data_IF_090020681000
#
_entry.id   IF_090020681000
#
_cell.length_a   1.000
_cell.length_b   1.000
_cell.length_c   1.000
_cell.angle_alpha   90.00
_cell.angle_beta   90.00
_cell.angle_gamma   90.00
#
_symmetry.space_group_name_H-M   'P 1'
#
loop_
_entity.id
_entity.type
_entity.pdbx_description
1 polymer ?
#
# COMPACT_ATOMS: atom_id res chain seq x y z
N UNK A 1 -7.94 6.06 -9.95
CA UNK A 1 -8.02 5.31 -8.57
C UNK A 1 -8.77 5.86 -6.78
N UNK A 2 -9.89 5.32 -6.55
CA UNK A 2 -9.93 5.32 -4.91
C UNK A 2 -9.99 4.38 -4.21
N UNK A 3 -9.46 4.00 -3.64
CA UNK A 3 -9.24 2.74 -3.12
C UNK A 3 -8.72 2.88 -1.42
N UNK A 4 -9.18 1.67 -1.22
CA UNK A 4 -9.15 1.58 1.01
C UNK A 4 -8.56 -0.05 0.98
N UNK A 5 -7.19 0.89 1.87
CA UNK A 5 -6.16 -0.50 2.27
C UNK A 5 -7.22 -1.21 3.35
N UNK A 6 -7.41 -2.11 3.66
CA UNK A 6 -7.69 -2.96 5.05
C UNK A 6 -6.66 -4.07 5.57
N UNK A 7 -6.09 -3.49 6.60
CA UNK A 7 -4.86 -4.24 7.19
C UNK A 7 -5.54 -5.51 7.61
N UNK A 8 -5.15 -7.30 7.68
CA UNK A 8 -5.73 -7.76 8.48
C UNK A 8 -6.08 -7.88 9.73
N UNK A 9 -5.63 -7.86 10.51
CA UNK A 9 -5.52 -7.40 12.24
C UNK A 9 -7.29 -7.71 12.58
N UNK A 10 -8.32 -7.52 11.91
CA UNK A 10 -9.69 -7.73 12.41
C UNK A 10 -10.10 -9.16 12.00
N UNK A 11 -11.21 -10.16 12.41
CA UNK A 11 -11.58 -11.09 12.13
C UNK A 11 -11.64 -11.08 10.65
N UNK A 12 -11.79 -12.84 9.92
CA UNK A 12 -12.11 -12.34 8.71
C UNK A 12 -13.54 -11.78 8.02
N UNK A 13 -14.53 -11.87 9.23
CA UNK A 13 -15.92 -11.70 8.79
C UNK A 13 -16.06 -10.25 9.11
N UNK A 14 -15.61 -9.79 9.93
CA UNK A 14 -15.15 -7.99 9.64
C UNK A 14 -14.23 -7.84 8.68
N UNK A 15 -13.09 -7.95 8.28
CA UNK A 15 -12.37 -7.66 6.96
C UNK A 15 -13.67 -7.79 5.84
N UNK A 16 -14.64 -8.70 5.89
CA UNK A 16 -15.28 -8.93 4.80
C UNK A 16 -16.26 -7.63 4.58
N UNK A 17 -16.66 -7.45 5.48
CA UNK A 17 -18.00 -7.10 5.84
C UNK A 17 -16.95 -5.30 4.90
N UNK A 18 -15.88 -5.19 5.71
CA UNK A 18 -15.25 -3.69 5.12
C UNK A 18 -15.18 -3.50 3.73
N UNK A 19 -14.81 -4.58 3.16
CA UNK A 19 -14.76 -5.11 1.77
C UNK A 19 -15.95 -4.36 1.49
N UNK A 20 -17.41 -5.30 1.61
CA UNK A 20 -18.28 -5.20 1.16
C UNK A 20 -18.79 -3.36 1.21
N UNK A 21 -18.58 -2.82 2.22
CA UNK A 21 -18.81 -1.47 2.58
C UNK A 21 -18.26 -0.77 1.41
N UNK A 22 -16.79 -0.62 1.09
CA UNK A 22 -16.28 -0.40 0.05
C UNK A 22 -16.61 -0.41 -0.87
N UNK A 23 -16.87 -1.20 -2.04
CA UNK A 23 -17.85 -1.90 -2.88
C UNK A 23 -18.99 -0.76 -3.13
N UNK A 24 -20.00 -1.16 -1.90
CA UNK A 24 -21.75 -0.35 -1.41
C UNK A 24 -21.02 1.24 -1.92
N UNK A 25 -19.88 1.48 -1.87
CA UNK A 25 -19.55 2.97 -1.33
C UNK A 25 -18.67 3.35 -2.68
N UNK A 26 -19.26 2.61 -3.66
CA UNK A 26 -18.15 2.99 -5.10
C UNK A 26 -16.88 3.09 -5.10
N UNK A 27 -15.76 2.44 -4.40
CA UNK A 27 -14.52 2.54 -4.05
C UNK A 27 -13.91 1.62 -5.36
N UNK A 28 -12.75 2.02 -5.89
CA UNK A 28 -12.50 1.11 -7.08
C UNK A 28 -11.54 0.15 -6.92
N UNK A 29 -11.11 -0.55 -5.61
CA UNK A 29 -10.56 -1.23 -4.97
C UNK A 29 -10.29 -1.24 -3.86
N UNK A 30 -10.21 -2.59 -2.93
CA UNK A 30 -9.89 -2.77 -1.91
C UNK A 30 -8.76 -3.60 -1.95
N UNK A 31 -7.28 -3.07 -0.87
CA UNK A 31 -6.12 -3.64 -0.97
C UNK A 31 -5.76 -3.76 0.08
N UNK A 32 -4.85 -5.00 0.39
CA UNK A 32 -4.75 -6.09 1.85
C UNK A 32 -3.04 -5.88 2.01
N UNK A 33 -2.71 -5.24 3.15
CA UNK A 33 -1.28 -5.16 3.39
C UNK A 33 -0.90 -6.80 4.29
N UNK A 34 0.11 -6.77 3.99
CA UNK A 34 0.78 -8.05 4.68
C UNK A 34 2.25 -7.94 5.72
N UNK A 35 1.73 -8.49 6.96
CA UNK A 35 2.35 -8.57 8.24
C UNK A 35 2.53 -9.98 8.78
N UNK A 36 3.54 -10.61 9.10
CA UNK A 36 3.49 -11.78 9.59
C UNK A 36 2.08 -12.50 11.11
N UNK A 37 1.95 -10.61 11.64
CA UNK A 37 1.04 -10.86 12.85
C UNK A 37 -0.35 -10.50 12.33
N UNK A 38 -0.22 -10.58 11.86
CA UNK A 38 -1.54 -10.18 11.31
C UNK A 38 -1.82 -11.63 10.52
N UNK A 39 -3.39 -12.33 10.55
CA UNK A 39 -4.27 -13.01 9.22
C UNK A 39 -3.33 -13.07 8.12
N UNK A 40 -3.52 -13.96 7.15
CA UNK A 40 -2.53 -13.93 6.07
C UNK A 40 -3.26 -13.46 4.88
N UNK A 41 -2.87 -12.67 4.19
CA UNK A 41 -3.17 -11.54 3.23
C UNK A 41 -3.93 -12.18 1.91
N UNK A 42 -3.21 -13.54 1.53
CA UNK A 42 -4.21 -13.92 0.38
C UNK A 42 -5.41 -14.63 1.26
N UNK A 43 -5.33 -15.37 2.15
CA UNK A 43 -6.86 -15.89 2.59
C UNK A 43 -7.77 -14.70 3.06
N UNK A 44 -7.19 -13.54 3.74
CA UNK A 44 -8.41 -12.36 3.51
C UNK A 44 -8.64 -11.89 2.71
N UNK A 45 -7.58 -11.67 1.16
CA UNK A 45 -8.40 -11.28 0.23
C UNK A 45 -9.08 -12.37 -0.61
N UNK A 46 -9.19 -13.72 -0.47
CA UNK A 46 -9.95 -14.79 -1.03
C UNK A 46 -11.43 -14.36 -0.50
N UNK A 47 -11.72 -14.35 0.85
CA UNK A 47 -12.87 -14.36 1.30
C UNK A 47 -13.35 -12.71 0.89
N UNK A 48 -12.77 -11.29 0.85
CA UNK A 48 -13.02 -10.28 0.20
C UNK A 48 -13.65 -10.86 -1.01
N UNK A 49 -12.96 -11.14 -2.20
CA UNK A 49 -13.12 -11.28 -3.18
C UNK A 49 -14.19 -12.17 -3.40
N UNK A 50 -14.54 -13.33 -2.78
CA UNK A 50 -16.21 -13.76 -2.66
C UNK A 50 -16.83 -13.05 -2.38
N UNK A 51 -17.27 -12.54 -1.27
CA UNK A 51 -18.37 -11.66 -0.71
C UNK A 51 -18.59 -10.12 -1.83
N UNK A 52 -17.48 -9.62 -2.61
CA UNK A 52 -17.51 -8.45 -3.58
C UNK A 52 -17.84 -9.14 -5.34
N UNK A 53 -18.56 -8.19 -5.92
CA UNK A 53 -18.98 -8.35 -7.25
C UNK A 53 -18.11 -7.51 -8.45
N UNK A 54 -17.86 -6.40 -8.05
CA UNK A 54 -17.51 -5.85 -8.52
C UNK A 54 -15.87 -4.42 -8.86
N UNK A 55 -15.64 -4.70 -7.45
CA UNK A 55 -14.59 -3.92 -6.47
C UNK A 55 -13.49 -4.60 -7.00
N UNK A 56 -12.25 -3.98 -7.38
CA UNK A 56 -10.75 -5.29 -7.29
C UNK A 56 -10.30 -5.46 -6.01
N UNK A 57 -9.68 -6.69 -6.71
CA UNK A 57 -9.13 -6.91 -4.48
C UNK A 57 -7.63 -7.11 -5.08
N UNK A 58 -6.64 -6.81 -4.08
CA UNK A 58 -5.64 -7.10 -4.35
C UNK A 58 -4.20 -6.71 -3.12
N UNK A 59 -3.13 -7.25 -3.10
CA UNK A 59 -1.82 -7.02 -2.42
C UNK A 59 -1.42 -5.39 -2.51
N UNK A 60 -1.39 -5.09 -1.12
CA UNK A 60 -0.81 -3.83 -0.85
C UNK A 60 0.41 -3.44 0.53
N UNK A 61 1.34 -3.91 0.45
CA UNK A 61 1.54 -4.88 -1.01
C UNK A 61 2.28 -6.42 -0.26
N UNK A 62 2.31 -7.31 -1.17
CA UNK A 62 3.04 -8.49 -0.94
C UNK A 62 4.29 -8.44 -1.20
N UNK A 63 5.60 -9.47 -0.30
CA UNK A 63 6.92 -9.07 -0.11
C UNK A 63 7.77 -10.47 -0.88
N UNK A 64 8.07 -10.14 -1.75
CA UNK A 64 9.09 -11.95 -2.35
C UNK A 64 10.42 -12.53 -1.24
N UNK A 65 10.53 -11.92 -0.15
CA UNK A 65 11.01 -12.57 0.91
C UNK A 65 10.82 -14.01 1.72
N UNK A 66 9.54 -13.55 2.37
CA UNK A 66 8.50 -14.72 3.06
C UNK A 66 8.51 -15.66 1.83
N UNK A 67 7.61 -15.13 0.85
CA UNK A 67 7.23 -16.09 -0.08
C UNK A 67 7.89 -16.29 -1.11
N UNK A 68 8.49 -17.43 -1.41
CA UNK A 68 8.66 -17.59 -3.14
C UNK A 68 7.99 -17.19 -4.37
N UNK A 69 8.92 -15.73 -4.65
CA UNK A 69 8.50 -15.37 -6.02
C UNK A 69 7.39 -16.21 -7.06
N UNK A 70 7.46 -17.14 -7.48
CA UNK A 70 6.78 -18.22 -8.41
C UNK A 70 5.36 -18.60 -7.63
N UNK A 71 5.94 -18.84 -6.19
CA UNK A 71 4.65 -19.16 -4.77
C UNK A 71 3.38 -17.83 -5.17
N UNK A 72 4.33 -16.31 -4.93
CA UNK A 72 3.81 -15.03 -5.42
C UNK A 72 2.61 -15.18 -6.15
N UNK A 73 3.01 -15.40 -7.42
CA UNK A 73 2.22 -15.10 -8.86
C UNK A 73 1.27 -16.58 -8.75
N UNK A 74 1.31 -17.41 -8.36
CA UNK A 74 0.31 -18.69 -8.20
C UNK A 74 -0.73 -18.05 -7.37
N UNK A 75 -0.14 -17.49 -6.34
CA UNK A 75 -1.45 -17.08 -5.38
C UNK A 75 -1.92 -15.51 -6.20
N UNK A 76 -1.35 -14.74 -6.53
CA UNK A 76 -2.22 -13.43 -7.33
C UNK A 76 -2.85 -14.42 -8.56
N UNK A 77 -2.68 -15.13 -9.44
CA UNK A 77 -3.25 -16.16 -10.24
C UNK A 77 -4.63 -16.59 -10.19
N UNK A 78 -4.82 -17.10 -9.01
CA UNK A 78 -5.97 -17.69 -7.77
C UNK A 78 -7.27 -17.13 -7.53
N UNK A 79 -5.80 -15.59 -6.98
CA UNK A 79 -7.18 -14.78 -6.26
C UNK A 79 -7.92 -14.16 -7.95
N UNK A 80 -7.34 -13.94 -8.85
CA UNK A 80 -7.75 -13.40 -10.06
C UNK A 80 -9.07 -14.45 -10.72
N UNK A 81 -8.79 -15.90 -10.52
CA UNK A 81 -9.88 -16.88 -11.25
C UNK A 81 -10.81 -16.38 -9.71
N UNK A 82 -10.46 -16.70 -8.13
CA UNK A 82 -11.47 -16.53 -7.82
C UNK A 82 -12.62 -15.26 -7.85
N UNK A 83 -11.75 -14.18 -7.95
CA UNK A 83 -12.09 -12.73 -8.36
C UNK A 83 -12.90 -12.42 -9.67
N UNK A 84 -12.77 -13.28 -10.89
CA UNK A 84 -13.70 -13.12 -11.93
C UNK A 84 -12.73 -11.94 -12.67
N UNK A 85 -11.41 -11.57 -12.21
CA UNK A 85 -10.36 -11.14 -13.13
C UNK A 85 -10.03 -9.49 -12.44
N UNK A 86 -10.74 -9.55 -11.49
CA UNK A 86 -10.69 -8.18 -10.71
C UNK A 86 -9.18 -7.79 -9.60
N UNK A 87 -8.36 -8.99 -10.11
CA UNK A 87 -7.00 -9.23 -8.97
C UNK A 87 -5.91 -8.08 -9.29
N UNK A 88 -5.55 -7.49 -8.09
CA UNK A 88 -4.10 -6.52 -8.43
C UNK A 88 -3.31 -6.84 -7.53
N UNK A 89 -2.45 -6.95 -8.34
CA UNK A 89 -0.76 -7.46 -8.13
C UNK A 89 0.39 -5.89 -7.35
N UNK A 90 -0.17 -6.03 -6.12
CA UNK A 90 0.70 -4.85 -5.38
C UNK A 90 2.18 -5.46 -4.64
N UNK A 91 3.60 -5.53 -4.84
CA UNK A 91 4.47 -6.22 -4.63
C UNK A 91 6.11 -4.88 -3.81
N UNK A 92 6.08 -5.14 -2.93
CA UNK A 92 7.03 -4.31 -2.58
C UNK A 92 8.36 -5.15 -1.67
N UNK A 93 9.33 -4.42 -1.25
CA UNK A 93 10.63 -4.86 -0.33
C UNK A 93 10.14 -5.50 0.86
N UNK A 94 8.74 -5.23 1.08
CA UNK A 94 8.54 -5.81 2.41
C UNK A 94 9.30 -4.36 3.98
N UNK A 95 8.45 -4.38 4.67
CA UNK A 95 8.61 -3.96 6.01
C UNK A 95 10.00 -4.86 6.45
N UNK A 96 11.11 -3.57 6.85
CA UNK A 96 12.46 -4.09 7.32
C UNK A 96 12.42 -4.86 8.89
N UNK A 97 11.45 -4.29 9.64
CA UNK A 97 11.33 -4.67 10.98
C UNK A 97 10.82 -6.18 10.96
N UNK A 98 9.91 -6.04 10.43
CA UNK A 98 8.87 -7.69 9.97
C UNK A 98 9.82 -8.75 9.50
N UNK A 99 10.57 -8.29 8.74
CA UNK A 99 11.45 -9.36 8.22
C UNK A 99 13.08 -9.41 9.04
N UNK A 100 13.51 -9.18 10.05
CA UNK A 100 14.16 -8.55 11.00
C UNK A 100 13.82 -9.77 12.02
N UNK A 101 12.75 -9.42 12.16
CA UNK A 101 12.10 -10.63 13.60
C UNK A 101 11.66 -12.01 12.93
N UNK A 102 11.75 -12.32 11.41
CA UNK A 102 11.78 -13.34 11.12
C UNK A 102 12.87 -13.60 10.59
N UNK A 103 14.13 -13.27 10.91
CA UNK A 103 15.36 -13.52 10.32
C UNK A 103 15.50 -13.32 8.84
N UNK A 104 14.86 -12.63 8.33
CA UNK A 104 15.12 -12.91 7.01
C UNK A 104 15.82 -11.52 6.21
N UNK A 105 17.07 -11.64 5.70
CA UNK A 105 17.75 -10.44 4.96
C UNK A 105 17.11 -10.06 3.70
N UNK A 106 16.82 -8.80 3.76
CA UNK A 106 16.55 -8.08 2.41
C UNK A 106 17.45 -8.09 1.67
N UNK A 107 18.26 -8.72 0.77
CA UNK A 107 19.35 -8.16 -0.18
C UNK A 107 18.82 -7.62 -1.09
N UNK A 108 19.24 -6.83 -1.94
CA UNK A 108 19.34 -6.74 -3.59
C UNK A 108 17.20 -6.28 -3.48
N UNK A 109 16.95 -5.28 -2.56
CA UNK A 109 15.28 -5.13 -2.52
C UNK A 109 14.87 -5.12 -4.26
N UNK A 110 15.41 -3.54 -4.77
CA UNK A 110 15.14 -3.38 -6.09
C UNK A 110 14.86 -4.40 -6.79
N UNK A 111 16.38 -5.31 -6.93
CA UNK A 111 16.53 -6.11 -8.25
C UNK A 111 15.21 -7.30 -7.66
N UNK A 112 15.33 -7.64 -6.43
CA UNK A 112 13.97 -8.97 -5.98
C UNK A 112 13.29 -8.35 -6.53
N UNK A 113 12.39 -7.26 -6.38
CA UNK A 113 11.28 -6.74 -6.60
C UNK A 113 11.07 -6.90 -7.86
N UNK A 114 11.86 -6.26 -8.67
CA UNK A 114 11.78 -6.14 -10.65
C UNK A 114 11.44 -7.49 -10.83
N UNK A 115 12.65 -8.98 -10.52
CA UNK A 115 12.91 -9.76 -11.18
C UNK A 115 11.18 -10.15 -10.56
N UNK A 116 11.05 -10.42 -9.86
CA UNK A 116 9.41 -11.04 -8.83
C UNK A 116 8.26 -10.52 -9.69
N UNK A 117 8.25 -9.77 -9.94
CA UNK A 117 7.17 -8.95 -10.94
C UNK A 117 6.76 -9.48 -12.33
N UNK A 118 7.94 -9.40 -12.90
CA UNK A 118 8.40 -9.64 -14.10
C UNK A 118 8.57 -11.03 -14.18
N UNK A 119 9.13 -11.92 -13.37
CA UNK A 119 8.86 -13.70 -13.39
C UNK A 119 7.12 -14.03 -13.77
N UNK A 120 6.31 -13.21 -13.03
CA UNK A 120 4.80 -13.52 -12.47
C UNK A 120 4.45 -13.13 -13.87
N UNK A 121 4.80 -11.66 -14.41
CA UNK A 121 3.85 -11.32 -15.67
C UNK A 121 3.99 -12.52 -16.61
N UNK A 122 5.00 -12.89 -17.00
CA UNK A 122 5.76 -14.11 -17.94
C UNK A 122 4.92 -15.05 -17.58
N UNK A 123 4.70 -15.52 -16.24
CA UNK A 123 3.82 -16.54 -15.89
C UNK A 123 2.56 -16.75 -16.42
N UNK A 124 2.20 -15.73 -16.16
CA UNK A 124 0.81 -14.71 -16.04
C UNK A 124 0.28 -15.45 -17.48
N UNK A 125 1.51 -14.79 -19.02
CA UNK A 125 1.23 -14.73 -20.13
C UNK A 125 1.01 -16.52 -20.31
N UNK A 126 1.31 -17.44 -19.95
CA UNK A 126 1.58 -18.60 -19.97
C UNK A 126 2.75 -19.10 -20.52
N UNK A 127 4.01 -18.47 -20.11
CA UNK A 127 5.41 -19.20 -19.99
C UNK A 127 5.76 -20.03 -19.20
N UNK A 128 6.59 -20.96 -19.71
CA UNK A 128 7.99 -21.61 -18.74
C UNK A 128 8.70 -20.66 -18.92
N UNK A 129 9.26 -20.40 -17.39
CA UNK A 129 10.01 -19.80 -16.74
C UNK A 129 11.38 -20.46 -16.38
N UNK A 130 12.38 -19.56 -16.88
CA UNK A 130 14.14 -20.64 -16.13
C UNK A 130 14.69 -18.81 -15.49
N UNK A 131 14.78 -18.63 -14.72
CA UNK A 131 15.08 -18.02 -13.98
C UNK A 131 16.19 -18.26 -12.75
N UNK A 132 17.15 -17.48 -12.64
CA UNK A 132 18.70 -17.37 -11.57
C UNK A 132 18.89 -15.78 -11.56
N UNK A 133 18.56 -15.50 -10.72
CA UNK A 133 18.77 -14.46 -9.95
C UNK A 133 18.73 -13.66 -8.92
N UNK A 134 17.97 -12.88 -8.33
CA UNK A 134 17.67 -13.26 -6.73
C UNK A 134 17.26 -14.38 -5.88
N UNK A 135 16.20 -15.68 -6.96
CA UNK A 135 15.97 -16.64 -6.81
C UNK A 135 15.63 -17.03 -7.75
N UNK A 136 15.70 -18.17 -7.80
CA UNK A 136 15.97 -19.46 -8.83
C UNK A 136 14.60 -20.03 -8.96
N UNK A 137 14.06 -20.36 -10.28
CA UNK A 137 13.16 -21.22 -10.93
C UNK A 137 13.56 -21.56 -12.05
N UNK A 138 12.89 -23.24 -12.33
CA UNK A 138 13.24 -23.84 -13.06
C UNK A 138 11.94 -24.68 -13.82
N UNK A 139 11.97 -24.23 -15.03
CA UNK A 139 10.55 -24.80 -15.99
C UNK A 139 9.41 -24.63 -15.25
N UNK A 140 9.47 -23.41 -14.11
CA UNK A 140 8.29 -23.08 -13.92
C UNK A 140 6.90 -22.52 -14.50
N UNK A 141 5.88 -23.24 -14.55
CA UNK A 141 4.70 -22.38 -15.08
C UNK A 141 3.58 -22.52 -14.52
N UNK A 142 2.61 -22.06 -14.75
CA UNK A 142 0.86 -22.50 -14.05
C UNK A 142 0.40 -23.40 -15.16
N UNK A 143 -0.93 -24.53 -14.78
CA UNK A 143 -1.37 -25.27 -15.05
C UNK A 143 -2.88 -24.43 -15.93
N UNK A 144 -2.93 -23.31 -15.81
CA UNK A 144 -4.28 -22.59 -15.69
C UNK A 144 -3.84 -21.36 -16.80
N UNK A 145 -5.19 -20.62 -17.43
CA UNK A 145 -5.01 -19.38 -17.74
C UNK A 145 -5.27 -18.08 -16.37
N UNK A 146 -4.45 -17.11 -17.11
CA UNK A 146 -4.22 -15.82 -15.84
C UNK A 146 -4.49 -14.73 -16.82
N UNK A 147 -5.61 -14.11 -17.01
CA UNK A 147 -6.14 -12.63 -16.96
C UNK A 147 -4.88 -11.85 -16.86
N UNK A 148 -5.82 -10.88 -17.05
CA UNK A 148 -4.62 -9.21 -17.36
C UNK A 148 -4.48 -8.91 -15.41
N UNK A 149 -3.48 -9.11 -14.86
CA UNK A 149 -3.32 -8.61 -13.85
C UNK A 149 -2.66 -7.52 -13.59
N UNK A 150 -2.95 -6.29 -13.58
CA UNK A 150 -2.26 -4.96 -13.02
C UNK A 150 -1.55 -4.91 -11.90
N UNK A 151 0.12 -4.29 -11.99
CA UNK A 151 1.64 -4.70 -11.28
C UNK A 151 1.46 -3.37 -10.76
N UNK A 152 1.10 -3.04 -9.53
CA UNK A 152 1.82 -1.95 -8.53
C UNK A 152 2.94 -2.25 -7.47
N UNK A 153 4.13 -1.26 -8.05
CA UNK A 153 4.70 -0.92 -7.24
C UNK A 153 4.77 -0.79 -5.84
N UNK A 154 5.30 -0.70 -4.31
CA UNK A 154 5.18 -0.61 -3.48
C UNK A 154 6.18 0.42 -3.30
N UNK A 155 6.64 1.62 -3.18
CA UNK A 155 7.61 2.80 -3.53
C UNK A 155 8.10 3.93 -2.04
N UNK A 156 9.11 4.33 -2.24
CA UNK A 156 9.46 5.43 -0.97
C UNK A 156 10.83 5.89 -1.30
N UNK A 157 11.93 5.02 -1.72
CA UNK A 157 13.01 5.42 -2.69
C UNK A 157 12.59 6.04 -3.80
N UNK A 158 13.86 6.41 -4.26
CA UNK A 158 13.94 7.42 -5.56
C UNK A 158 14.46 6.37 -6.86
N UNK A 159 15.06 5.33 -6.19
CA UNK A 159 15.08 4.00 -7.52
C UNK A 159 13.94 3.47 -7.68
N UNK A 160 13.53 2.46 -6.58
CA UNK A 160 11.95 2.06 -6.44
C UNK A 160 10.86 2.88 -6.99
N UNK A 161 10.65 4.17 -7.09
CA UNK A 161 9.78 5.31 -7.45
C UNK A 161 9.88 4.88 -9.47
N UNK A 162 11.41 5.23 -9.74
CA UNK A 162 11.68 5.46 -11.30
C UNK A 162 11.60 3.85 -11.97
N UNK A 163 12.18 2.60 -10.97
CA UNK A 163 11.62 1.54 -11.82
C UNK A 163 10.57 1.39 -11.74
N UNK A 164 9.86 1.15 -10.73
CA UNK A 164 8.48 1.65 -10.87
C UNK A 164 7.53 1.98 -12.26
N UNK A 165 7.73 3.33 -12.17
CA UNK A 165 7.56 3.96 -13.47
C UNK A 165 7.80 3.31 -14.89
N UNK A 166 9.05 2.73 -15.08
CA UNK A 166 9.97 2.20 -16.30
C UNK A 166 9.22 0.71 -16.43
N UNK A 167 8.71 0.30 -15.74
CA UNK A 167 8.16 -0.97 -15.57
C UNK A 167 6.97 -1.67 -15.46
N UNK A 168 6.34 -0.97 -14.24
CA UNK A 168 4.93 -1.44 -13.96
C UNK A 168 3.96 -0.74 -14.42
N UNK A 169 2.53 -1.26 -13.98
CA UNK A 169 1.72 -0.28 -14.54
C UNK A 169 0.97 0.76 -13.63
N UNK A 170 1.79 0.69 -12.28
CA UNK A 170 1.74 1.83 -10.84
C UNK A 170 2.86 1.31 -10.43
N UNK A 171 2.73 2.98 -9.15
CA UNK A 171 2.76 2.68 -7.64
C UNK A 171 2.30 2.62 -6.82
N UNK A 172 2.23 2.61 -5.63
CA UNK A 172 1.81 3.05 -4.59
C UNK A 172 2.66 3.26 -3.74
N UNK A 173 2.99 4.65 -3.82
CA UNK A 173 3.85 5.53 -3.05
C UNK A 173 3.28 5.74 -1.24
N UNK A 174 4.16 5.24 -0.71
CA UNK A 174 3.56 5.68 0.89
C UNK A 174 3.78 6.99 1.12
N UNK A 175 3.07 8.03 1.44
CA UNK A 175 3.34 8.56 1.70
C UNK A 175 1.83 10.20 2.20
N UNK A 176 1.22 10.64 2.52
CA UNK A 176 -0.02 10.87 3.16
C UNK A 176 0.50 12.67 2.83
N UNK A 177 1.53 13.39 2.62
CA UNK A 177 1.45 14.82 2.18
C UNK A 177 1.69 15.02 0.90
N UNK A 178 1.38 15.76 0.44
CA UNK A 178 1.88 16.48 -0.75
C UNK A 178 2.85 16.72 -1.22
N UNK A 179 3.90 17.12 -0.41
CA UNK A 179 5.37 16.68 -0.67
C UNK A 179 5.75 16.27 -0.97
N UNK A 180 5.81 14.73 -0.59
CA UNK A 180 5.93 13.73 -0.77
C UNK A 180 5.75 13.71 -2.06
N UNK A 181 4.62 13.38 -2.41
CA UNK A 181 3.89 13.17 -4.06
C UNK A 181 4.62 13.72 -5.08
N UNK A 182 4.80 15.10 -4.70
CA UNK A 182 5.13 16.11 -5.62
C UNK A 182 7.07 15.57 -6.22
N UNK A 183 7.50 15.55 -4.59
CA UNK A 183 8.81 14.55 -5.14
C UNK A 183 9.11 13.09 -5.67
N UNK A 184 7.73 12.57 -5.36
CA UNK A 184 7.48 11.31 -6.09
C UNK A 184 6.88 11.18 -7.66
N UNK A 185 6.41 12.15 -7.73
CA UNK A 185 6.18 12.43 -8.93
C UNK A 185 7.36 13.05 -9.99
N UNK A 186 7.68 13.66 -9.13
CA UNK A 186 9.29 13.75 -10.38
C UNK A 186 10.29 12.62 -10.66
N UNK A 187 10.31 12.01 -9.67
CA UNK A 187 11.08 10.88 -9.60
C UNK A 187 10.20 9.51 -10.92
N UNK A 188 8.97 9.64 -10.51
CA UNK A 188 8.31 8.66 -11.70
C UNK A 188 8.82 9.16 -13.33
N UNK A 189 8.53 10.83 -13.33
CA UNK A 189 8.58 11.23 -14.82
C UNK A 189 9.80 10.79 -15.37
N UNK A 190 11.37 11.02 -14.29
CA UNK A 190 12.61 10.49 -14.70
C UNK A 190 12.47 9.23 -15.59
N UNK A 191 11.66 8.11 -14.50
CA UNK A 191 11.62 6.81 -14.83
C UNK A 191 10.97 6.60 -15.81
N UNK A 192 9.63 7.86 -16.54
CA UNK A 192 8.96 7.19 -17.58
C UNK A 192 9.57 7.79 -18.52
N UNK A 193 10.56 8.50 -18.39
CA UNK A 193 11.66 8.81 -20.01
C UNK A 193 12.23 7.69 -20.45
N UNK A 194 11.92 6.38 -19.94
CA UNK A 194 12.49 5.22 -20.76
C UNK A 194 11.59 4.06 -19.92
N UNK A 195 10.09 4.86 -20.42
CA UNK A 195 9.30 3.78 -20.60
C UNK A 195 8.64 3.25 -21.57
N UNK A 196 8.39 1.94 -22.46
CA UNK A 196 8.18 1.49 -23.52
C UNK A 196 6.48 2.00 -23.87
N UNK A 197 6.70 2.18 -24.76
CA UNK A 197 4.98 2.92 -25.04
C UNK A 197 3.67 2.20 -25.25
N UNK A 198 4.17 0.61 -25.65
CA UNK A 198 3.53 -0.34 -25.52
C UNK A 198 2.83 -0.64 -23.77
N UNK A 199 3.31 -0.35 -22.91
CA UNK A 199 3.13 -0.47 -21.48
C UNK A 199 2.12 0.60 -21.29
N UNK A 200 1.39 2.02 -21.93
CA UNK A 200 0.68 2.58 -21.88
C UNK A 200 1.00 3.54 -20.85
N UNK A 201 -0.28 4.07 -19.98
CA UNK A 201 0.14 5.31 -19.07
C UNK A 201 0.50 4.66 -17.63
N UNK A 202 1.14 5.33 -16.67
CA UNK A 202 1.59 4.91 -15.44
C UNK A 202 0.67 5.91 -14.49
N UNK A 203 0.46 5.14 -13.69
CA UNK A 203 -0.50 5.08 -12.50
C UNK A 203 0.42 5.51 -11.24
N UNK A 204 0.80 6.98 -10.84
CA UNK A 204 1.41 6.80 -9.12
C UNK A 204 -0.24 7.54 -8.39
N UNK A 205 0.10 6.03 -7.16
CA UNK A 205 -1.06 5.95 -6.38
C UNK A 205 -0.44 6.81 -5.27
N UNK A 206 -1.22 7.39 -4.42
CA UNK A 206 -0.66 8.06 -2.69
C UNK A 206 -1.34 6.79 -2.20
N UNK A 207 -0.33 5.99 -1.43
CA UNK A 207 -0.79 5.15 -0.05
C UNK A 207 -0.73 6.06 1.01
N UNK A 208 -2.10 6.46 1.24
CA UNK A 208 -1.93 7.63 2.41
C UNK A 208 -2.61 7.11 3.65
N UNK A 209 -1.63 6.96 5.06
CA UNK A 209 -2.28 7.01 5.93
C UNK A 209 -3.65 7.62 6.40
N UNK A 210 -5.05 7.65 6.45
CA UNK A 210 -5.69 8.54 6.62
C UNK A 210 -6.37 8.38 8.15
N UNK A 211 -6.95 9.10 8.88
CA UNK A 211 -8.10 8.75 9.83
C UNK A 211 -9.32 9.94 9.91
N UNK A 212 -10.13 9.45 10.15
CA UNK A 212 -11.34 10.23 9.55
C UNK A 212 -12.28 9.89 10.78
N UNK A 213 -12.91 10.94 10.91
CA UNK A 213 -14.02 11.05 12.07
C UNK A 213 -14.89 11.96 11.60
N UNK A 214 -16.54 12.55 12.67
CA UNK A 214 -16.96 13.81 12.81
C UNK A 214 -16.51 14.83 13.72
N UNK A 215 -15.61 14.07 14.91
CA UNK A 215 -14.92 14.72 15.84
C UNK A 215 -13.23 14.74 15.66
N UNK A 216 -12.35 16.12 14.87
CA UNK A 216 -11.22 15.86 14.08
C UNK A 216 -9.89 15.05 15.98
N UNK A 217 -10.54 15.73 16.80
CA UNK A 217 -8.95 15.22 17.97
C UNK A 217 -9.52 13.61 18.09
N UNK A 218 -10.98 13.21 18.03
CA UNK A 218 -10.88 11.48 17.82
C UNK A 218 -9.90 11.15 16.42
N UNK A 219 -10.43 11.38 15.24
CA UNK A 219 -9.15 11.48 13.93
C UNK A 219 -7.97 11.41 13.99
N UNK A 220 -7.87 12.32 15.32
CA UNK A 220 -6.27 12.75 15.11
C UNK A 220 -5.71 11.72 16.49
N UNK A 221 -6.23 11.35 17.33
CA UNK A 221 -6.10 10.39 18.89
C UNK A 221 -5.96 9.05 17.98
N UNK A 222 -6.77 8.73 16.95
CA UNK A 222 -6.75 7.06 16.52
C UNK A 222 -5.55 7.17 15.28
N UNK A 223 -4.85 8.06 14.44
CA UNK A 223 -3.90 8.25 13.96
C UNK A 223 -1.98 8.35 14.90
N UNK A 224 -2.34 8.49 16.09
CA UNK A 224 -1.13 8.45 16.68
C UNK A 224 -0.86 7.32 16.71
N UNK A 225 -0.97 6.02 16.83
CA UNK A 225 -0.58 4.90 17.10
C UNK A 225 0.17 4.35 15.21
N UNK A 226 -0.29 4.47 14.48
CA UNK A 226 -0.02 4.48 12.76
C UNK A 226 0.76 5.00 12.61
N UNK A 227 0.88 6.81 13.25
CA UNK A 227 2.00 7.67 12.67
C UNK A 227 3.49 7.37 13.98
N UNK A 228 3.06 6.87 14.89
CA UNK A 228 4.47 6.46 15.35
C UNK A 228 5.02 5.08 15.07
N UNK A 229 4.67 3.81 14.18
CA UNK A 229 5.33 3.26 13.48
C UNK A 229 5.97 4.23 12.33
N UNK A 230 5.16 4.60 11.38
CA UNK A 230 5.59 5.66 10.23
C UNK A 230 6.74 6.31 10.84
N UNK A 231 6.85 7.29 11.79
CA UNK A 231 8.25 8.00 12.09
C UNK A 231 9.24 7.41 12.47
N UNK A 232 9.32 6.34 13.27
CA UNK A 232 10.21 5.10 13.99
C UNK A 232 10.64 4.72 12.31
N UNK A 233 10.32 4.62 11.74
CA UNK A 233 10.71 3.37 10.21
C UNK A 233 11.07 4.99 9.19
N UNK A 234 10.73 6.27 9.75
CA UNK A 234 11.35 6.85 8.46
C UNK A 234 12.56 7.65 8.06
N UNK A 235 12.91 7.72 6.86
CA UNK A 235 14.56 7.64 6.78
C UNK A 235 14.61 9.05 6.91
N UNK A 236 15.98 9.44 7.44
CA UNK A 236 16.33 10.71 7.60
C UNK A 236 16.00 11.99 6.77
N UNK A 237 15.87 11.78 5.29
CA UNK A 237 15.55 12.73 4.07
C UNK A 237 13.61 13.36 4.47
N UNK A 238 12.87 11.63 4.28
CA UNK A 238 12.05 12.43 4.45
C UNK A 238 11.42 12.73 5.94
N UNK A 239 12.65 12.76 6.83
CA UNK A 239 11.96 13.45 8.18
C UNK A 239 12.61 14.68 7.79
N UNK A 240 13.49 15.09 7.43
CA UNK A 240 13.99 16.64 6.64
C UNK A 240 12.96 17.48 6.05
N UNK A 241 12.36 16.60 5.16
CA UNK A 241 11.44 17.10 3.73
C UNK A 241 10.43 17.78 4.87
N UNK A 242 9.56 17.17 6.11
CA UNK A 242 8.85 17.62 6.74
C UNK A 242 9.47 18.57 7.86
N UNK A 243 10.80 18.75 7.75
CA UNK A 243 11.20 19.68 9.35
C UNK A 243 10.95 19.07 10.25
N UNK A 244 10.91 17.47 10.71
CA UNK A 244 11.09 16.88 11.81
C UNK A 244 11.45 16.74 12.41
N UNK A 245 12.13 16.35 13.85
CA UNK A 245 13.43 16.44 14.39
C UNK A 245 13.83 15.05 14.62
N UNK A 246 14.39 14.17 14.20
CA UNK A 246 15.04 12.68 14.17
C UNK A 246 15.17 12.36 15.46
N UNK A 247 15.45 13.01 16.66
CA UNK A 247 15.77 12.69 17.83
C UNK A 247 14.72 12.19 18.48
N UNK A 248 13.71 12.70 18.23
CA UNK A 248 12.16 12.88 18.64
C UNK A 248 11.61 11.33 17.95
N UNK A 249 11.93 11.21 16.83
CA UNK A 249 11.32 9.98 15.59
C UNK A 249 12.15 8.39 16.10
N UNK A 250 13.38 8.64 16.69
CA UNK A 250 14.24 7.99 17.46
C UNK A 250 13.65 7.58 18.58
N UNK A 251 13.48 8.67 19.50
CA UNK A 251 12.99 8.02 20.58
C UNK A 251 11.70 7.52 20.84
N UNK A 252 10.34 7.58 19.63
CA UNK A 252 9.01 6.83 19.59
C UNK A 252 9.34 5.49 19.14
N UNK A 253 10.71 5.34 18.50
CA UNK A 253 11.32 4.09 17.82
C UNK A 253 11.53 3.09 19.21
N UNK A 254 12.16 3.72 20.50
CA UNK A 254 13.01 3.10 21.47
C UNK A 254 11.90 2.29 22.18
N UNK A 255 10.23 3.61 21.98
CA UNK A 255 9.36 3.22 22.90
C UNK A 255 8.76 2.03 22.53
N UNK A 256 8.52 1.75 21.07
CA UNK A 256 8.11 0.68 20.23
C UNK A 256 9.15 -0.18 20.65
N UNK A 257 10.22 -0.09 20.20
CA UNK A 257 11.35 -1.35 20.81
C UNK A 257 11.28 -2.36 21.84
N UNK A 258 10.89 -1.40 23.10
CA UNK A 258 10.90 -1.65 24.77
C UNK A 258 9.39 -2.24 24.43
N UNK A 259 8.04 -2.03 23.82
CA UNK A 259 7.19 -2.68 24.17
C UNK A 259 6.03 -1.40 24.41
N UNK A 260 6.72 -0.28 24.74
CA UNK A 260 5.94 0.63 25.63
C UNK A 260 5.07 1.65 24.59
N UNK A 261 4.09 0.88 23.82
CA UNK A 261 2.89 1.51 22.45
C UNK A 261 2.31 2.94 23.59
N UNK A 262 2.08 2.95 24.99
CA UNK A 262 1.68 3.97 24.93
C UNK A 262 2.54 4.92 24.98
N UNK A 263 3.60 5.00 25.37
CA UNK A 263 4.87 5.95 25.26
C UNK A 263 4.88 6.81 24.22
N UNK A 264 5.27 6.01 23.51
CA UNK A 264 5.04 5.88 21.50
C UNK A 264 4.18 6.68 21.23
N UNK A 265 2.80 6.78 21.60
CA UNK A 265 2.08 7.27 21.33
C UNK A 265 1.79 9.10 21.92
N UNK A 266 2.57 8.69 23.18
CA UNK A 266 2.65 9.87 23.98
C UNK A 266 3.53 10.78 23.24
N UNK A 267 4.80 10.53 22.62
CA UNK A 267 5.45 11.04 21.52
C UNK A 267 5.67 11.69 20.60
N UNK A 268 4.34 11.10 19.72
CA UNK A 268 4.00 11.25 18.40
C UNK A 268 3.65 12.89 18.69
N UNK A 269 4.19 13.97 17.43
CA UNK A 269 3.94 15.21 17.92
C UNK A 269 3.06 15.41 16.82
N UNK A 270 1.80 16.66 16.73
CA UNK A 270 0.97 17.16 15.81
C UNK A 270 1.91 16.99 14.60
N UNK A 271 2.86 17.50 14.83
CA UNK A 271 3.53 17.64 13.05
C UNK A 271 3.78 16.72 12.34
N UNK A 272 4.36 15.50 13.51
CA UNK A 272 4.28 13.85 12.29
C UNK A 272 2.99 13.33 11.97
N UNK A 273 2.41 13.57 13.02
CA UNK A 273 0.52 13.57 12.46
C UNK A 273 -0.19 14.10 10.76
N UNK A 274 0.19 15.45 10.76
CA UNK A 274 0.21 16.26 9.93
C UNK A 274 1.25 15.62 8.36
N UNK A 275 2.41 15.29 9.13
CA UNK A 275 3.35 15.06 7.53
C UNK A 275 2.54 13.63 7.74
N UNK A 276 2.44 12.58 8.06
CA UNK A 276 2.43 10.88 8.04
C UNK A 276 0.99 10.80 8.14
N UNK A 277 -0.04 11.61 8.29
CA UNK A 277 -1.70 10.98 7.91
C UNK A 277 -2.65 12.18 7.67
N UNK A 278 -3.33 11.60 6.82
CA UNK A 278 -4.43 12.90 6.45
C UNK A 278 -5.32 12.75 7.82
N UNK A 279 -5.12 13.48 8.78
CA UNK A 279 -5.93 13.28 10.57
C UNK A 279 -7.19 14.79 10.81
N UNK A 280 -8.37 13.89 10.46
CA UNK A 280 -9.21 14.95 10.60
C UNK A 280 -10.78 14.84 10.21
N UNK A 281 -11.67 16.28 10.15
CA UNK A 281 -13.05 15.74 10.01
C UNK A 281 -12.65 15.31 7.96
N UNK A 282 -14.12 14.69 7.61
CA UNK A 282 -14.39 15.01 6.07
C UNK A 282 -13.81 15.29 5.40
N UNK A 283 -13.85 17.15 5.67
CA UNK A 283 -13.35 18.38 5.17
C UNK A 283 -12.20 18.40 5.06
N UNK A 284 -11.37 18.30 5.92
CA UNK A 284 -10.03 18.59 6.24
C UNK A 284 -9.19 16.84 5.44
N UNK A 285 -10.03 15.99 5.30
CA UNK A 285 -9.34 14.68 4.51
C UNK A 285 -9.94 14.90 3.06
N UNK A 286 -10.71 15.30 2.62
CA UNK A 286 -11.06 15.63 1.21
C UNK A 286 -10.19 16.96 1.24
N UNK A 287 -9.95 17.92 1.59
CA UNK A 287 -9.08 19.05 1.07
C UNK A 287 -7.29 18.29 0.63
N UNK A 288 -7.24 17.42 2.17
CA UNK A 288 -5.98 16.68 1.73
C UNK A 288 -5.63 15.64 0.58
N UNK A 289 -6.85 15.75 0.72
CA UNK A 289 -6.94 14.21 -0.98
C UNK A 289 -6.74 14.98 -2.21
N UNK A 290 -7.12 16.03 -2.04
CA UNK A 290 -6.92 17.50 -3.05
C UNK A 290 -5.87 17.64 -3.47
N UNK A 291 -4.67 17.95 -2.38
CA UNK A 291 -3.62 18.43 -2.56
C UNK A 291 -2.55 17.21 -2.65
N UNK A 292 -2.99 15.94 -2.96
CA UNK A 292 -2.21 14.81 -3.02
C UNK A 292 -2.59 14.51 -4.44
N UNK A 293 -3.74 14.55 -4.86
CA UNK A 293 -3.94 14.58 -6.41
C UNK A 293 -3.64 15.43 -7.22
N UNK A 294 -3.06 17.04 -6.48
CA UNK A 294 -2.14 17.45 -7.66
C UNK A 294 -0.89 17.09 -8.06
N UNK A 295 -0.22 16.31 -7.57
CA UNK A 295 0.96 15.08 -8.00
C UNK A 295 0.53 13.50 -8.38
N UNK A 296 -0.78 12.83 -7.39
CA UNK A 296 -0.70 11.94 -7.73
C UNK A 296 -2.34 11.35 -8.89
N UNK A 297 -1.90 9.99 -9.63
CA UNK A 297 -3.17 9.90 -10.23
C UNK A 297 -4.63 9.13 -9.59
N UNK A 298 -3.83 8.67 -8.54
CA UNK A 298 -4.52 7.96 -7.95
C UNK A 298 -4.95 8.12 -6.20
N UNK A 299 -5.21 7.30 -5.36
CA UNK A 299 -5.26 7.52 -4.00
C UNK A 299 -5.74 6.07 -3.71
N UNK A 300 -5.02 5.56 -2.32
CA UNK A 300 -5.60 4.27 -1.95
C UNK A 300 -5.34 5.19 -0.22
N UNK A 301 -6.65 4.75 0.25
CA UNK A 301 -6.84 5.38 1.70
C UNK A 301 -6.20 4.21 2.71
N UNK A 302 -5.14 4.29 3.54
CA UNK A 302 -4.25 3.40 4.29
C UNK A 302 -5.01 3.90 5.32
N UNK A 303 -5.02 2.74 6.53
CA UNK A 303 -4.91 2.52 7.86
C UNK A 303 -4.33 3.30 8.59
N UNK A 304 -5.12 3.98 9.48
CA UNK A 304 -5.84 3.49 10.34
C UNK A 304 -7.30 3.66 9.85
N UNK A 305 -7.41 4.07 9.10
CA UNK A 305 -8.86 4.82 8.28
C UNK A 305 -9.65 6.01 9.44
N UNK A 306 -9.90 5.49 10.70
CA UNK A 306 -10.15 6.06 12.08
C UNK A 306 -10.58 5.07 12.84
N UNK A 307 -11.28 6.26 13.46
CA UNK A 307 -11.49 5.17 15.16
C UNK A 307 -12.74 4.15 14.92
N UNK A 308 -13.07 4.31 13.99
CA UNK A 308 -14.44 3.14 13.35
C UNK A 308 -14.16 2.87 11.82
N UNK A 309 -13.54 1.92 11.25
CA UNK A 309 -13.34 2.07 10.37
C UNK A 309 -14.27 2.01 8.75
N UNK A 310 -15.35 1.31 9.58
CA UNK A 310 -16.93 1.17 8.49
C UNK A 310 -17.14 2.58 8.41
N UNK A 311 -17.61 3.02 9.57
CA UNK A 311 -18.07 5.00 9.47
C UNK A 311 -16.89 5.39 8.65
N UNK A 312 -15.17 5.26 8.84
CA UNK A 312 -14.38 5.80 8.22
C UNK A 312 -14.85 5.93 6.49
N UNK A 313 -14.77 4.60 5.96
CA UNK A 313 -15.32 4.43 4.41
C UNK A 313 -16.80 5.09 4.23
N UNK A 314 -17.49 5.66 4.97
CA UNK A 314 -18.99 5.97 4.47
C UNK A 314 -18.11 7.85 4.63
N UNK A 315 -17.79 8.06 5.70
CA UNK A 315 -17.09 9.71 5.45
C UNK A 315 -16.23 9.73 4.35
N UNK A 316 -15.35 8.96 4.54
CA UNK A 316 -14.67 9.18 2.99
C UNK A 316 -15.36 9.30 1.21
N UNK A 317 -16.41 8.29 1.39
CA UNK A 317 -16.99 8.21 -0.02
C UNK A 317 -17.69 9.49 0.25
N UNK A 318 -18.56 10.12 1.41
CA UNK A 318 -18.97 11.05 1.29
C UNK A 318 -17.90 12.59 0.44
N UNK A 319 -16.79 12.80 1.43
CA UNK A 319 -15.84 13.38 1.30
C UNK A 319 -15.22 13.60 -0.38
N UNK A 320 -14.99 12.21 -1.21
CA UNK A 320 -14.71 12.22 -2.22
C UNK A 320 -15.91 12.60 -3.34
N UNK A 321 -17.19 12.59 -2.95
CA UNK A 321 -18.46 12.79 -3.54
C UNK A 321 -18.95 14.24 -3.44
N UNK A 322 -18.50 14.57 -2.71
CA UNK A 322 -18.63 16.57 -2.62
C UNK A 322 -17.69 17.09 -3.16
N UNK A 323 -16.46 16.34 -3.72
CA UNK A 323 -15.57 17.06 -4.78
C UNK A 323 -15.93 16.45 -6.26
N UNK A 324 -16.23 15.79 -6.00
CA UNK A 324 -16.90 15.66 -7.60
C UNK A 324 -18.20 16.50 -8.39
N UNK A 325 -18.33 17.02 -7.44
CA UNK A 325 -20.08 18.30 -7.62
C UNK A 325 -19.41 19.56 -7.75
N UNK A 326 -18.28 19.84 -7.14
CA UNK A 326 -18.07 21.45 -7.23
C UNK A 326 -16.86 21.84 -8.13
#
# INVERSE_FOLDING_TARGET
MYAIEITPEHPIEELTELAVAAEEADFDAVVASHHYNNRDQFMALTAMARATEEIRVGTGVANPYETHPVTLASRTATLSEVSDGRALFGIGPGDGSTLSNLGVDRDRPLRRVLETFKVAQRLWDGERVDHDGTFTARGAGLNYDVGDVPVYVGAQGPHMTRMAAKHADGAMYNGAHPRDLAWAAERAAEGAEDRPDERGEFDLAAYASVSVAEDEERAREAARRPVAFIAAGAPEPVLQRHDLDPERAENVGEAIAAGDFRAADERVSEAMIDAFCAAGTPETVAERTDELLEHADSVVYASPLGPDPERAIDLLAAARDSRRRA
#
